data_IF_640901238626
#
_entry.id   IF_640901238626
#
_cell.length_a   1.000
_cell.length_b   1.000
_cell.length_c   1.000
_cell.angle_alpha   90.00
_cell.angle_beta   90.00
_cell.angle_gamma   90.00
#
_symmetry.space_group_name_H-M   'P 1'
#
loop_
_entity.id
_entity.type
_entity.pdbx_description
1 polymer ?
#
# COMPACT_ATOMS: atom_id res chain seq x y z
N UNK A 1 -14.55 -4.97 21.23
CA UNK A 1 -13.18 -4.93 20.93
C UNK A 1 -13.31 -4.41 19.48
N UNK A 2 -12.76 -2.81 19.09
CA UNK A 2 -13.30 -2.31 17.85
C UNK A 2 -12.19 -2.44 16.73
N UNK A 3 -13.10 -3.33 16.23
CA UNK A 3 -12.79 -4.05 14.95
C UNK A 3 -11.22 -3.58 13.97
N UNK A 4 -11.77 -2.33 14.04
CA UNK A 4 -11.49 -1.03 13.41
C UNK A 4 -9.87 -0.54 13.79
N UNK A 5 -9.15 -1.10 14.79
CA UNK A 5 -7.64 -0.79 15.65
C UNK A 5 -7.15 -0.76 14.72
N UNK A 6 -6.87 -0.47 13.49
CA UNK A 6 -5.99 0.12 12.18
C UNK A 6 -5.20 1.39 12.96
N UNK A 7 -3.89 1.13 13.41
CA UNK A 7 -2.85 2.46 13.68
C UNK A 7 -1.84 2.63 12.82
N UNK A 8 -2.09 3.72 11.97
CA UNK A 8 -0.81 4.02 11.17
C UNK A 8 0.53 3.48 11.62
N UNK A 9 0.76 4.03 13.02
CA UNK A 9 2.05 4.24 13.51
C UNK A 9 2.55 2.87 13.99
N UNK A 10 1.72 2.11 13.93
CA UNK A 10 2.65 0.85 14.31
C UNK A 10 2.85 0.51 12.71
N UNK A 11 2.55 1.00 11.61
CA UNK A 11 3.49 0.95 10.72
C UNK A 11 4.62 1.86 10.32
N UNK A 12 5.08 2.72 11.15
CA UNK A 12 6.26 3.14 10.98
C UNK A 12 7.37 2.68 11.40
N UNK A 13 8.89 2.85 10.19
CA UNK A 13 9.97 2.35 10.95
C UNK A 13 10.77 3.19 11.30
N UNK A 14 11.01 3.18 12.91
CA UNK A 14 11.22 3.89 13.67
C UNK A 14 12.95 3.60 13.29
N UNK A 15 13.98 3.24 13.22
CA UNK A 15 15.10 2.71 13.18
C UNK A 15 15.32 2.74 11.74
N UNK A 16 16.49 2.71 11.32
CA UNK A 16 16.81 3.04 10.13
C UNK A 16 17.36 2.01 9.49
N UNK A 17 16.45 0.92 8.57
CA UNK A 17 17.08 -0.08 8.26
C UNK A 17 18.23 0.18 7.15
N UNK A 18 19.33 -0.87 7.68
CA UNK A 18 20.27 -0.85 6.95
C UNK A 18 19.73 -1.03 4.99
N UNK A 19 20.56 -0.09 4.47
CA UNK A 19 20.28 -0.21 2.70
C UNK A 19 21.40 0.16 2.32
N UNK A 20 22.27 -0.16 1.41
CA UNK A 20 23.21 0.53 0.34
C UNK A 20 22.95 0.66 -0.75
N UNK A 21 22.93 1.80 -1.23
CA UNK A 21 22.43 2.30 -2.44
C UNK A 21 23.85 1.82 -3.20
N UNK A 22 22.93 1.63 -4.77
CA UNK A 22 23.44 1.21 -6.04
C UNK A 22 23.63 2.40 -7.10
N UNK A 23 23.03 2.99 -6.78
CA UNK A 23 22.70 4.40 -7.76
C UNK A 23 21.99 5.54 -7.04
N UNK A 24 20.93 5.74 -8.14
CA UNK A 24 20.46 7.26 -7.98
C UNK A 24 18.88 6.60 -7.24
N UNK A 25 18.63 5.55 -7.23
CA UNK A 25 17.27 5.19 -7.09
C UNK A 25 16.78 5.39 -5.70
N UNK A 26 17.44 6.27 -4.49
CA UNK A 26 17.10 6.93 -3.33
C UNK A 26 16.44 8.66 -3.92
N UNK A 27 17.22 8.89 -4.99
CA UNK A 27 16.64 10.53 -5.62
C UNK A 27 15.31 10.47 -6.50
N UNK A 28 15.52 9.02 -7.38
CA UNK A 28 14.55 8.78 -8.06
C UNK A 28 13.27 8.35 -7.48
N UNK A 29 13.19 7.95 -6.28
CA UNK A 29 12.21 7.73 -5.84
C UNK A 29 11.72 8.78 -4.82
N UNK A 30 12.34 9.58 -4.34
CA UNK A 30 12.22 10.78 -3.84
C UNK A 30 11.54 11.79 -4.81
N UNK A 31 11.95 11.63 -5.79
CA UNK A 31 11.03 12.63 -7.10
C UNK A 31 9.87 11.96 -7.59
N UNK A 32 10.11 10.65 -7.45
CA UNK A 32 8.64 10.30 -8.18
C UNK A 32 7.16 10.64 -6.71
N UNK A 33 7.87 10.43 -5.87
CA UNK A 33 7.25 10.27 -4.30
C UNK A 33 6.75 11.39 -4.18
N UNK A 34 7.15 12.80 -4.54
CA UNK A 34 7.25 14.13 -4.61
C UNK A 34 6.13 14.66 -5.24
N UNK A 35 6.21 13.94 -6.98
CA UNK A 35 5.40 14.32 -8.14
C UNK A 35 3.72 12.77 -8.10
N UNK A 36 3.67 12.24 -6.99
CA UNK A 36 2.71 11.28 -6.57
C UNK A 36 2.34 10.53 -7.83
N UNK A 37 3.63 10.44 -8.27
CA UNK A 37 3.87 9.04 -9.17
C UNK A 37 3.78 7.50 -8.87
N UNK A 38 3.04 6.62 -9.36
CA UNK A 38 2.93 5.40 -8.95
C UNK A 38 4.50 4.85 -8.91
N UNK A 39 5.27 3.94 -8.47
CA UNK A 39 6.29 3.20 -8.65
C UNK A 39 6.28 1.70 -8.52
N UNK A 40 7.22 1.58 -9.65
CA UNK A 40 7.35 -0.39 -9.49
C UNK A 40 8.68 -0.71 -9.83
N UNK A 41 9.16 -1.08 -8.61
CA UNK A 41 10.65 -1.65 -8.64
C UNK A 41 10.70 -2.96 -9.36
N UNK A 42 11.33 -3.16 -10.33
CA UNK A 42 12.05 -4.18 -10.71
C UNK A 42 13.28 -5.10 -10.55
N UNK A 43 13.14 -6.10 -10.46
CA UNK A 43 14.79 -6.82 -9.91
C UNK A 43 14.47 -8.15 -9.83
N UNK A 44 15.73 -8.86 -9.98
CA UNK A 44 15.79 -10.24 -9.38
C UNK A 44 15.21 -10.44 -8.02
N UNK A 45 15.12 -11.77 -7.24
CA UNK A 45 14.44 -12.02 -5.94
C UNK A 45 16.12 -11.56 -5.09
N UNK A 46 15.70 -11.33 -3.58
CA UNK A 46 16.87 -11.25 -3.23
C UNK A 46 18.04 -10.23 -3.50
N UNK A 47 17.71 -9.22 -4.62
CA UNK A 47 18.63 -8.06 -4.64
C UNK A 47 18.11 -6.63 -3.93
N UNK A 48 17.23 -6.90 -2.66
CA UNK A 48 16.80 -5.76 -1.90
C UNK A 48 16.18 -4.82 -1.87
N UNK A 49 14.73 -5.25 -3.07
CA UNK A 49 13.86 -4.71 -3.35
C UNK A 49 13.12 -4.03 -1.93
N UNK A 50 12.32 -5.21 -1.31
CA UNK A 50 12.05 -5.22 0.27
C UNK A 50 12.40 -4.02 0.80
N UNK A 51 14.13 -4.47 1.25
CA UNK A 51 14.43 -3.36 1.80
C UNK A 51 14.78 -2.04 1.86
N UNK A 52 14.74 -2.04 0.60
CA UNK A 52 14.84 -0.45 -0.20
C UNK A 52 13.20 0.43 0.01
N UNK A 53 12.42 -0.58 -0.11
CA UNK A 53 10.59 0.21 0.40
C UNK A 53 10.65 0.08 1.88
N UNK A 54 11.42 -0.50 2.86
CA UNK A 54 11.74 -0.56 4.72
C UNK A 54 12.43 1.04 4.07
N UNK A 55 13.81 1.08 3.90
CA UNK A 55 14.40 2.67 3.39
C UNK A 55 13.63 3.45 3.29
N UNK A 56 13.48 3.23 2.30
CA UNK A 56 12.19 4.74 1.48
C UNK A 56 11.04 4.92 2.46
N UNK A 57 10.52 4.01 3.38
CA UNK A 57 9.36 4.36 4.19
C UNK A 57 10.02 5.52 5.67
N UNK A 58 11.31 4.79 6.32
CA UNK A 58 11.80 5.07 7.15
C UNK A 58 12.46 6.69 7.09
N UNK A 59 12.59 6.58 5.73
CA UNK A 59 13.30 7.94 5.27
C UNK A 59 12.33 8.92 5.29
N UNK A 60 11.16 8.56 4.75
CA UNK A 60 10.07 9.98 4.45
C UNK A 60 9.25 9.90 5.44
N UNK A 61 9.62 9.36 6.28
CA UNK A 61 8.62 8.93 7.61
C UNK A 61 7.32 8.73 7.45
N UNK A 62 7.00 7.61 6.62
CA UNK A 62 6.12 7.19 6.31
C UNK A 62 5.27 5.76 6.81
N UNK A 63 4.26 5.67 6.88
CA UNK A 63 3.54 4.25 7.55
C UNK A 63 3.95 2.90 6.39
N UNK A 64 4.70 1.63 6.13
CA UNK A 64 4.55 1.19 5.23
C UNK A 64 3.56 -0.15 5.40
N UNK A 65 2.96 -0.25 4.38
CA UNK A 65 2.15 -1.16 4.31
C UNK A 65 2.21 -2.22 2.90
N UNK A 66 2.81 -3.13 3.76
CA UNK A 66 3.32 -4.58 2.25
C UNK A 66 1.97 -5.58 2.99
N UNK A 67 1.41 -6.13 0.91
CA UNK A 67 0.97 -7.07 0.82
C UNK A 67 1.81 -7.50 0.13
N UNK A 68 1.83 -9.10 0.35
CA UNK A 68 2.45 -9.99 -0.36
C UNK A 68 1.70 -10.55 -0.75
N UNK A 69 1.15 -10.02 -2.31
CA UNK A 69 0.77 -10.73 -3.43
C UNK A 69 0.74 -12.49 -4.20
N UNK A 70 -0.25 -13.11 -4.26
CA UNK A 70 -0.30 -14.44 -4.62
C UNK A 70 -1.94 -14.69 -5.24
N UNK A 71 -1.77 -15.91 -6.47
CA UNK A 71 -3.11 -16.35 -7.07
C UNK A 71 -4.05 -16.45 -6.21
N UNK A 72 -4.01 -16.26 -5.11
CA UNK A 72 -5.31 -16.88 -3.97
C UNK A 72 -5.61 -15.18 -3.57
N UNK A 73 -4.58 -13.76 -3.84
CA UNK A 73 -5.15 -12.47 -3.28
C UNK A 73 -6.50 -12.00 -4.43
N UNK A 74 -7.69 -11.79 -3.33
CA UNK A 74 -8.83 -11.06 -4.08
C UNK A 74 -8.96 -9.81 -4.40
N UNK A 75 -9.39 -8.70 -4.72
CA UNK A 75 -9.58 -7.55 -4.71
C UNK A 75 -10.51 -7.03 -3.51
N UNK A 76 -11.12 -8.08 -2.42
CA UNK A 76 -11.82 -7.94 -1.15
C UNK A 76 -10.76 -7.71 -0.34
N UNK A 77 -9.61 -9.30 -0.31
CA UNK A 77 -8.88 -8.89 0.85
C UNK A 77 -7.57 -7.71 0.64
N UNK A 78 -7.50 -6.85 -0.84
CA UNK A 78 -7.29 -5.43 -0.84
C UNK A 78 -7.66 -4.57 -0.09
N UNK A 79 -9.47 -3.97 -0.82
CA UNK A 79 -9.72 -3.27 -0.26
C UNK A 79 -10.42 -3.13 0.99
N UNK A 80 -11.26 -4.56 1.29
CA UNK A 80 -11.93 -4.28 2.79
C UNK A 80 -13.05 -5.86 2.33
N UNK A 81 -13.87 -6.03 3.36
CA UNK A 81 -14.76 -6.84 3.54
C UNK A 81 -15.46 -6.35 5.17
N UNK A 82 -16.61 -7.29 5.08
CA UNK A 82 -17.64 -7.30 6.01
C UNK A 82 -17.22 -8.71 6.89
N UNK A 83 -17.42 -8.46 8.11
CA UNK A 83 -17.36 -9.36 9.12
C UNK A 83 -18.30 -9.58 10.00
N UNK A 84 -18.32 -10.62 10.12
CA UNK A 84 -19.81 -11.21 11.36
C UNK A 84 -19.24 -11.14 12.90
N UNK A 85 -19.46 -9.74 13.52
CA UNK A 85 -19.18 -9.26 15.17
C UNK A 85 -20.43 -9.92 15.85
N UNK A 86 -20.86 -10.75 16.42
CA UNK A 86 -21.80 -11.26 16.77
C UNK A 86 -22.90 -11.11 16.12
N UNK A 87 -23.97 -9.98 16.46
CA UNK A 87 -25.12 -10.01 15.89
C UNK A 87 -24.73 -9.24 15.13
N UNK A 88 -23.81 -8.32 14.70
CA UNK A 88 -23.83 -6.86 13.96
C UNK A 88 -22.93 -7.56 12.55
N UNK A 89 -23.15 -7.05 11.43
CA UNK A 89 -22.08 -7.11 10.21
C UNK A 89 -21.42 -5.94 10.09
N UNK A 90 -20.19 -5.64 10.40
CA UNK A 90 -19.18 -4.75 10.44
C UNK A 90 -18.36 -4.83 9.55
N UNK A 91 -17.76 -3.58 8.70
CA UNK A 91 -17.29 -3.23 7.60
C UNK A 91 -15.80 -3.95 7.99
N UNK A 92 -14.66 -4.46 7.59
CA UNK A 92 -13.31 -3.90 7.59
C UNK A 92 -12.55 -3.71 6.38
N UNK A 93 -11.62 -2.22 6.58
CA UNK A 93 -10.90 -2.18 5.75
C UNK A 93 -9.39 -2.80 5.51
N UNK A 94 -9.15 -3.48 4.39
CA UNK A 94 -8.40 -4.00 3.94
C UNK A 94 -7.39 -3.07 4.16
N UNK A 95 -5.60 -3.26 3.65
CA UNK A 95 -4.41 -3.49 3.33
C UNK A 95 -4.59 -2.05 2.48
N UNK A 96 -4.88 -2.09 1.23
CA UNK A 96 -4.92 -0.93 0.61
C UNK A 96 -5.99 0.37 0.94
N UNK A 97 -7.18 0.31 1.95
CA UNK A 97 -7.90 1.18 2.32
C UNK A 97 -7.46 1.69 3.41
N UNK A 98 -6.56 1.12 3.92
CA UNK A 98 -6.54 1.41 5.23
C UNK A 98 -4.98 2.17 4.68
N UNK A 99 -3.91 1.80 3.60
CA UNK A 99 -3.09 2.73 3.26
C UNK A 99 -3.42 4.37 2.62
N UNK A 100 -4.51 4.25 1.57
CA UNK A 100 -5.13 5.46 1.38
C UNK A 100 -5.02 6.42 2.58
N UNK A 101 -6.19 5.58 3.57
CA UNK A 101 -6.47 6.56 4.33
C UNK A 101 -6.07 7.10 5.05
N UNK A 102 -4.04 6.05 5.45
CA UNK A 102 -3.10 7.01 6.36
C UNK A 102 -2.00 7.84 5.59
N UNK A 103 -2.34 7.80 4.42
CA UNK A 103 -1.30 8.51 3.11
C UNK A 103 -0.10 7.70 3.49
N UNK A 104 -0.22 6.46 3.31
CA UNK A 104 0.92 5.51 3.92
C UNK A 104 1.74 4.82 2.44
N UNK A 105 2.98 4.50 2.26
CA UNK A 105 3.11 3.79 1.61
C UNK A 105 2.43 2.31 1.30
N UNK A 106 2.08 2.30 0.19
CA UNK A 106 0.85 0.91 0.19
C UNK A 106 2.06 -0.22 -0.93
N UNK A 107 2.88 -1.03 -0.26
CA UNK A 107 3.78 -1.74 -1.19
C UNK A 107 3.07 -3.16 -1.53
N UNK A 108 3.05 -3.32 -2.80
CA UNK A 108 2.31 -4.49 -3.75
C UNK A 108 3.92 -5.82 -3.82
N UNK A 109 4.25 -6.24 -2.74
CA UNK A 109 5.38 -7.37 -3.22
C UNK A 109 4.75 -8.29 -4.30
N UNK A 110 5.59 -8.79 -4.92
CA UNK A 110 5.19 -9.85 -6.16
C UNK A 110 4.12 -9.51 -6.78
N UNK A 111 3.83 -8.02 -7.12
CA UNK A 111 2.57 -8.01 -7.70
C UNK A 111 2.06 -9.19 -8.94
N UNK A 112 3.16 -9.37 -9.58
CA UNK A 112 2.71 -10.29 -10.90
C UNK A 112 2.32 -11.54 -10.62
N UNK A 113 2.70 -12.03 -8.94
CA UNK A 113 1.55 -13.05 -9.00
C UNK A 113 0.50 -13.33 -8.41
N UNK A 114 -0.40 -11.78 -8.19
CA UNK A 114 -1.76 -11.23 -7.93
C UNK A 114 -2.55 -11.70 -9.05
N UNK A 115 -3.54 -12.55 -9.35
CA UNK A 115 -4.61 -12.97 -10.36
C UNK A 115 -4.74 -11.07 -11.36
N UNK A 116 -5.05 -10.81 -12.37
CA UNK A 116 -5.25 -9.86 -13.23
C UNK A 116 -6.31 -8.98 -12.82
N UNK A 117 -7.48 -9.65 -11.91
CA UNK A 117 -9.09 -8.97 -11.70
C UNK A 117 -8.85 -8.17 -10.38
N UNK A 118 -7.80 -8.89 -9.36
CA UNK A 118 -7.50 -8.38 -8.59
C UNK A 118 -6.08 -6.73 -8.42
N UNK A 119 -5.72 -6.99 -9.69
CA UNK A 119 -4.57 -6.15 -9.48
C UNK A 119 -5.79 -5.00 -10.43
N UNK A 120 -6.45 -4.94 -10.79
CA UNK A 120 -7.28 -3.69 -11.92
C UNK A 120 -7.94 -3.00 -10.05
N UNK A 121 -8.05 -3.20 -9.37
CA UNK A 121 -8.96 -2.93 -7.97
C UNK A 121 -7.67 -0.95 -8.14
N UNK A 122 -6.25 -1.06 -8.39
CA UNK A 122 -5.24 0.00 -8.27
C UNK A 122 -5.21 0.77 -9.04
N UNK A 123 -6.06 0.75 -10.52
CA UNK A 123 -5.88 1.59 -11.58
C UNK A 123 -6.78 2.56 -11.18
N UNK A 124 -7.15 3.31 -10.35
CA UNK A 124 -8.18 4.40 -10.12
C UNK A 124 -7.35 5.32 -9.50
N UNK A 125 -5.97 4.36 -8.44
CA UNK A 125 -4.99 4.82 -7.35
C UNK A 125 -3.71 5.14 -8.43
N UNK A 126 -3.82 4.88 -9.69
CA UNK A 126 -2.37 5.21 -10.57
C UNK A 126 -2.37 5.94 -11.08
N UNK A 127 -3.78 6.31 -11.66
CA UNK A 127 -3.92 7.47 -12.17
C UNK A 127 -4.49 9.14 -12.34
N UNK A 128 -4.37 9.72 -12.86
CA UNK A 128 -4.64 11.44 -12.26
C UNK A 128 -5.87 11.03 -11.12
N UNK A 129 -7.00 10.42 -11.30
CA UNK A 129 -8.06 10.35 -10.22
C UNK A 129 -7.43 9.96 -8.97
N UNK A 130 -6.57 9.39 -8.44
CA UNK A 130 -6.30 9.03 -7.34
C UNK A 130 -7.05 8.73 -6.39
N UNK A 131 -8.29 7.80 -6.35
CA UNK A 131 -9.15 7.88 -5.78
C UNK A 131 -9.06 5.75 -5.58
N UNK A 132 -9.88 5.12 -4.79
CA UNK A 132 -10.18 4.27 -4.12
C UNK A 132 -11.89 4.17 -3.81
N UNK A 133 -12.29 3.74 -5.07
CA UNK A 133 -14.02 3.30 -4.57
C UNK A 133 -14.45 2.04 -3.98
N UNK A 134 -15.11 2.28 -2.95
CA UNK A 134 -15.30 0.93 -2.19
C UNK A 134 -16.91 1.15 -2.36
N UNK A 135 -17.25 0.24 -3.22
CA UNK A 135 -18.55 -0.10 -3.40
C UNK A 135 -19.86 -0.51 -2.20
N UNK A 136 -19.21 -1.54 -2.11
CA UNK A 136 -19.81 -2.17 -0.81
C UNK A 136 -20.77 -1.51 0.21
N UNK A 137 -19.73 0.11 0.46
CA UNK A 137 -19.82 0.52 1.62
C UNK A 137 -20.49 2.03 1.35
N UNK A 138 -20.72 2.08 -0.55
CA UNK A 138 -20.95 3.45 -1.50
C UNK A 138 -20.00 4.67 -0.79
N UNK A 139 -19.01 4.49 -0.52
CA UNK A 139 -17.70 5.11 -0.10
C UNK A 139 -16.53 5.02 -1.59
N UNK A 140 -16.23 6.60 -1.53
CA UNK A 140 -15.24 6.57 -2.66
C UNK A 140 -13.82 7.36 -1.37
N UNK A 141 -12.49 6.83 -1.59
CA UNK A 141 -11.38 7.22 -0.60
C UNK A 141 -10.65 8.18 -1.57
N UNK A 142 -10.45 9.08 -1.27
CA UNK A 142 -8.92 9.96 -1.93
C UNK A 142 -7.73 10.34 -1.21
N UNK A 143 -6.53 9.47 -2.07
CA UNK A 143 -6.00 9.18 -2.00
C UNK A 143 -4.65 10.33 -1.58
N UNK A 144 -4.34 10.94 -0.37
CA UNK A 144 -3.87 11.58 0.05
C UNK A 144 -2.32 12.22 -0.95
N UNK A 145 -1.66 13.67 -0.66
CA UNK A 145 -0.39 14.27 -1.21
C UNK A 145 0.34 12.76 -0.95
N UNK A 146 0.53 12.21 0.39
CA UNK A 146 1.77 11.68 1.34
C UNK A 146 1.13 10.37 0.64
N UNK A 147 0.14 9.57 0.38
CA UNK A 147 0.07 7.98 -0.45
C UNK A 147 0.83 7.95 -1.34
N UNK A 148 1.50 6.52 -1.81
CA UNK A 148 2.40 5.92 -2.40
C UNK A 148 1.82 4.86 -2.75
N UNK A 149 1.20 4.61 -3.94
CA UNK A 149 1.64 3.26 -4.64
C UNK A 149 2.68 2.92 -4.97
N UNK A 150 3.41 1.47 -4.57
CA UNK A 150 4.74 1.03 -4.89
C UNK A 150 4.81 -0.56 -4.99
#
# INVERSE_FOLDING_TARGET
>A
MDANTFKAEDYIIKEEPYYHAVRDEIEVFESAYKNQLPILLKGPTGCGKTRFMEYMSWRLKRPLITVSCHDDLTASDLVGRYLISGSDTVWIDGPLAKAVRAGAICYLDEIVEARKDTTVVIHPLCDDRRVLPIEKVGEVLEATPEFCMA
#
